data_IF_843171418049
#
_entry.id   IF_843171418049
#
_cell.length_a   1.000
_cell.length_b   1.000
_cell.length_c   1.000
_cell.angle_alpha   90.00
_cell.angle_beta   90.00
_cell.angle_gamma   90.00
#
_symmetry.space_group_name_H-M   'P 1'
#
loop_
_entity.id
_entity.type
_entity.pdbx_description
1 polymer ?
#
# COMPACT_ATOMS: atom_id res chain seq x y z
N UNK A 1 0.66 -9.64 -9.48
CA UNK A 1 -0.10 -10.42 -8.90
C UNK A 1 -0.63 -9.78 -8.13
N UNK A 2 -1.94 -10.46 -8.04
CA UNK A 2 -2.98 -9.53 -7.19
C UNK A 2 -2.82 -10.55 -5.64
N UNK A 3 -3.44 -8.98 -4.21
CA UNK A 3 -3.27 -9.75 -3.24
C UNK A 3 -3.56 -10.55 -2.81
N UNK A 4 -2.93 -11.34 -2.02
CA UNK A 4 -3.29 -13.17 -1.55
C UNK A 4 -3.63 -12.55 -0.19
N UNK A 5 -4.84 -12.70 0.09
CA UNK A 5 -5.04 -12.53 1.73
C UNK A 5 -6.03 -11.87 2.24
N UNK A 6 -6.89 -12.72 2.79
CA UNK A 6 -7.79 -11.71 3.78
C UNK A 6 -9.07 -11.30 3.16
N UNK A 7 -10.44 -11.43 2.86
CA UNK A 7 -11.37 -11.20 2.47
C UNK A 7 -12.34 -10.17 3.67
N UNK A 8 -12.29 -8.45 3.12
CA UNK A 8 -12.62 -7.85 4.29
C UNK A 8 -14.06 -8.50 5.00
N UNK A 9 -14.42 -9.32 4.18
CA UNK A 9 -16.08 -9.59 4.58
C UNK A 9 -15.99 -10.91 5.95
N UNK A 10 -14.98 -10.72 6.55
CA UNK A 10 -14.81 -12.04 7.41
C UNK A 10 -14.76 -11.08 8.79
N UNK A 11 -14.45 -9.93 8.52
CA UNK A 11 -14.93 -8.93 9.95
C UNK A 11 -13.11 -8.60 10.57
N UNK A 12 -13.24 -7.49 11.07
CA UNK A 12 -12.23 -6.09 11.07
C UNK A 12 -10.47 -7.01 11.39
N UNK A 13 -9.98 -7.42 10.28
CA UNK A 13 -9.07 -7.56 9.73
C UNK A 13 -8.10 -6.15 9.19
N UNK A 14 -6.68 -6.31 10.11
CA UNK A 14 -6.03 -5.04 9.28
C UNK A 14 -4.86 -6.24 8.18
N UNK A 15 -4.77 -5.50 7.13
CA UNK A 15 -3.99 -6.02 5.97
C UNK A 15 -2.62 -5.47 6.07
N UNK A 16 -1.64 -5.93 5.73
CA UNK A 16 -0.02 -5.21 5.02
C UNK A 16 -0.21 -5.18 3.78
N UNK A 17 -0.40 -4.56 3.16
CA UNK A 17 -0.09 -4.08 1.84
C UNK A 17 1.68 -4.00 1.72
N UNK A 18 2.69 -4.69 1.06
CA UNK A 18 3.79 -4.80 0.80
C UNK A 18 4.42 -4.67 -0.68
N UNK A 19 5.18 -3.78 -0.60
CA UNK A 19 6.01 -3.55 -1.86
C UNK A 19 7.17 -3.69 -1.66
N UNK A 20 8.11 -4.50 -2.31
CA UNK A 20 9.39 -4.61 -2.58
C UNK A 20 10.18 -4.30 -3.95
N UNK A 21 11.69 -3.91 -4.05
CA UNK A 21 12.11 -3.56 -5.17
C UNK A 21 13.41 -4.36 -5.08
N UNK A 22 13.58 -4.12 -6.78
CA UNK A 22 15.17 -5.35 -6.83
C UNK A 22 16.48 -4.59 -6.14
N UNK A 23 17.19 -4.97 -6.23
CA UNK A 23 18.72 -3.92 -6.02
C UNK A 23 18.90 -3.41 -6.46
N UNK A 24 19.07 -2.01 -6.27
CA UNK A 24 19.68 -0.70 -7.18
C UNK A 24 18.02 0.61 -7.01
N UNK A 25 16.92 -0.13 -6.80
CA UNK A 25 15.88 0.30 -6.82
C UNK A 25 14.99 0.80 -5.91
N UNK A 26 14.14 1.68 -5.91
CA UNK A 26 13.61 1.86 -4.72
C UNK A 26 11.82 1.60 -5.00
N UNK A 27 10.80 1.09 -4.35
CA UNK A 27 9.53 0.55 -4.26
C UNK A 27 8.92 1.92 -3.98
N UNK A 28 7.98 2.13 -5.29
CA UNK A 28 6.76 2.92 -5.09
C UNK A 28 5.14 1.99 -5.08
N UNK A 29 5.10 2.36 -4.09
CA UNK A 29 3.18 1.67 -3.26
C UNK A 29 2.46 2.94 -4.12
N UNK A 30 1.39 2.15 -4.94
CA UNK A 30 0.65 3.58 -5.35
C UNK A 30 -0.73 2.71 -4.96
N UNK A 31 -1.61 3.12 -4.61
CA UNK A 31 -3.32 2.99 -4.29
C UNK A 31 -4.32 3.85 -5.56
N UNK A 32 -5.01 2.87 -6.12
CA UNK A 32 -6.51 2.96 -6.53
C UNK A 32 -6.21 3.42 -8.06
N UNK A 33 -4.80 3.62 -8.85
CA UNK A 33 -4.13 3.49 -9.63
C UNK A 33 -4.10 5.52 -9.45
N UNK A 34 -2.68 5.76 -9.83
CA UNK A 34 -2.55 7.39 -10.00
C UNK A 34 -3.40 8.55 -8.92
N UNK A 35 -3.67 7.70 -7.72
CA UNK A 35 -4.14 8.34 -6.68
C UNK A 35 -3.07 8.30 -5.22
N UNK A 36 -1.71 8.52 -5.96
CA UNK A 36 -0.31 8.23 -5.17
C UNK A 36 -0.34 7.05 -4.23
N UNK A 37 0.49 7.13 -2.79
CA UNK A 37 0.35 6.21 -2.26
C UNK A 37 0.34 6.68 -0.42
N UNK A 38 1.14 5.28 0.33
CA UNK A 38 1.34 5.88 1.61
C UNK A 38 2.34 7.10 2.20
N UNK A 39 1.40 7.85 2.59
CA UNK A 39 1.93 8.84 3.22
C UNK A 39 3.56 8.91 4.08
N UNK A 40 3.51 7.36 4.66
CA UNK A 40 4.86 6.82 5.66
C UNK A 40 6.03 6.41 4.64
N UNK A 41 5.73 6.32 3.11
CA UNK A 41 7.01 5.48 2.31
C UNK A 41 6.90 7.03 1.56
N UNK A 42 6.29 7.94 1.46
CA UNK A 42 7.33 9.29 0.81
C UNK A 42 9.03 9.24 0.81
N UNK A 43 9.58 8.86 1.34
CA UNK A 43 10.76 8.82 1.39
C UNK A 43 11.68 7.36 0.53
N UNK A 44 10.52 6.85 0.20
CA UNK A 44 10.92 6.03 -1.07
C UNK A 44 12.01 4.34 -0.43
N UNK A 45 11.80 4.01 0.29
CA UNK A 45 12.67 2.35 0.31
C UNK A 45 12.03 1.22 -0.34
N UNK A 46 13.49 0.45 -0.54
CA UNK A 46 13.40 -0.83 -1.25
C UNK A 46 12.18 -1.64 -0.80
N UNK A 47 12.20 -1.42 0.58
CA UNK A 47 10.86 -2.05 0.69
C UNK A 47 10.00 -1.41 1.46
N UNK A 48 8.79 -0.76 1.15
CA UNK A 48 7.14 -0.24 1.77
C UNK A 48 6.78 -0.41 1.91
N UNK A 49 5.44 -0.26 3.03
CA UNK A 49 4.65 -0.81 3.68
C UNK A 49 3.50 -0.29 3.94
N UNK A 50 2.35 -0.38 3.88
CA UNK A 50 1.09 0.06 3.94
C UNK A 50 0.28 -0.37 5.18
N UNK A 51 -0.41 -0.21 5.88
CA UNK A 51 -1.56 -0.58 6.94
C UNK A 51 -2.54 -0.39 6.59
N UNK A 52 -3.53 -1.67 5.98
CA UNK A 52 -4.64 -1.18 5.27
C UNK A 52 -5.65 -1.80 6.81
N UNK A 53 -6.93 -1.09 6.73
CA UNK A 53 -7.62 -1.55 8.26
C UNK A 53 -9.04 -1.95 7.35
N UNK A 54 -9.95 -2.68 7.46
CA UNK A 54 -11.18 -3.37 6.88
C UNK A 54 -12.01 -2.41 7.78
N UNK A 55 -13.00 -1.40 7.20
CA UNK A 55 -13.81 -0.88 7.72
C UNK A 55 -15.15 -0.98 6.81
N UNK A 56 -16.25 -1.70 7.58
CA UNK A 56 -17.90 -2.20 6.84
C UNK A 56 -17.38 -2.84 5.67
N UNK A 57 -16.35 -3.76 5.35
CA UNK A 57 -16.35 -4.88 4.01
C UNK A 57 -15.22 -4.09 3.46
N UNK A 58 -14.78 -2.72 3.55
CA UNK A 58 -13.45 -2.25 2.64
C UNK A 58 -12.17 -1.96 3.18
N UNK A 59 -11.01 -2.21 2.50
CA UNK A 59 -10.42 -2.10 2.81
C UNK A 59 -9.81 -0.13 2.83
N UNK A 60 -9.49 0.11 3.88
CA UNK A 60 -9.25 1.90 4.32
C UNK A 60 -7.77 1.93 4.95
N UNK A 61 -6.91 3.01 4.11
CA UNK A 61 -6.00 3.41 4.45
C UNK A 61 -6.06 4.97 5.04
N UNK A 62 -5.58 4.78 6.39
CA UNK A 62 -6.08 6.40 7.51
C UNK A 62 -4.07 6.69 7.54
N UNK A 63 -4.50 7.81 7.21
CA UNK A 63 -3.13 8.77 7.40
C UNK A 63 -3.29 10.29 7.86
N UNK A 64 -2.66 11.14 9.03
CA UNK A 64 -3.03 12.22 9.04
C UNK A 64 -4.42 13.15 9.72
N UNK A 65 -5.36 11.76 10.37
CA UNK A 65 -6.67 11.85 10.15
C UNK A 65 -7.67 11.76 8.84
N UNK A 66 -6.97 11.61 7.67
CA UNK A 66 -7.34 11.43 6.21
C UNK A 66 -7.52 9.71 6.19
N UNK A 67 -9.18 9.67 5.57
CA UNK A 67 -9.11 8.02 5.85
C UNK A 67 -9.54 7.92 3.69
N UNK A 68 -9.12 6.87 3.31
CA UNK A 68 -8.96 6.55 1.94
C UNK A 68 -9.19 4.76 1.28
N UNK A 69 -10.98 4.84 0.89
CA UNK A 69 -11.00 3.56 0.60
C UNK A 69 -9.87 3.34 -0.47
N UNK A 70 -8.84 1.60 -0.34
CA UNK A 70 -8.17 1.42 -1.57
C UNK A 70 -8.76 0.29 -1.88
N UNK A 71 -9.10 0.54 -3.17
CA UNK A 71 -9.52 -1.03 -4.20
C UNK A 71 -8.90 -1.62 -4.56
N UNK A 72 -8.07 -1.35 -5.02
CA UNK A 72 -6.37 -1.58 -5.79
C UNK A 72 -5.13 -0.96 -5.55
N UNK A 73 -3.81 -1.97 -4.80
CA UNK A 73 -2.21 -1.52 -4.84
C UNK A 73 -1.50 -1.72 -6.09
N UNK A 74 -0.76 -1.32 -6.61
CA UNK A 74 0.00 -1.12 -7.29
C UNK A 74 1.43 -0.92 -6.56
N UNK A 75 2.37 -2.18 -7.02
CA UNK A 75 3.65 -2.33 -6.56
C UNK A 75 4.70 -1.69 -8.03
N UNK A 76 5.06 -0.36 -7.85
CA UNK A 76 6.34 -0.17 -8.76
C UNK A 76 7.21 0.04 -8.42
N UNK A 77 8.43 0.35 -9.16
CA UNK A 77 9.79 1.10 -8.56
C UNK A 77 10.41 1.78 -9.80
N UNK A 78 11.95 2.66 -8.95
CA UNK A 78 12.40 3.32 -10.04
C UNK A 78 13.95 2.90 -9.67
N UNK A 79 14.58 3.29 -10.28
CA UNK A 79 16.09 3.21 -10.36
C UNK A 79 16.57 3.92 -8.82
N UNK A 80 17.50 3.46 -8.43
CA UNK A 80 17.75 4.23 -6.89
C UNK A 80 18.56 5.72 -7.40
N UNK A 81 18.39 6.98 -7.06
CA UNK A 81 19.45 8.13 -7.68
C UNK A 81 20.78 8.16 -7.02
N UNK A 82 20.76 7.51 -5.73
CA UNK A 82 22.14 7.54 -5.10
C UNK A 82 22.13 8.53 -3.91
#
# INVERSE_FOLDING_TARGET
MGILGNDPASGCLTLTATCTADANFVAFMQFNNNQGGPAENANMGRTVNALLNCVDGNWVYTSGGVSRIVTQVSCNQAPDAG
#
